data_IF_583465408966
#
_entry.id   IF_583465408966
#
_cell.length_a   1.000
_cell.length_b   1.000
_cell.length_c   1.000
_cell.angle_alpha   90.00
_cell.angle_beta   90.00
_cell.angle_gamma   90.00
#
_symmetry.space_group_name_H-M   'P 1'
#
loop_
_entity.id
_entity.type
_entity.pdbx_description
1 polymer ?
#
# COMPACT_ATOMS: atom_id res chain seq x y z
N UNK A 1 1.32 18.99 23.55
CA UNK A 1 1.12 17.70 23.62
C UNK A 1 -0.41 17.45 22.82
N UNK A 2 -0.07 16.38 21.76
CA UNK A 2 -1.35 16.53 20.53
C UNK A 2 -1.58 15.15 20.83
N UNK A 3 -2.57 14.09 20.79
CA UNK A 3 -2.93 12.73 20.43
C UNK A 3 -3.78 12.69 19.80
N UNK A 4 -3.61 11.51 18.46
CA UNK A 4 -4.32 11.60 17.40
C UNK A 4 -4.78 9.95 17.22
N UNK A 5 -6.42 10.01 17.70
CA UNK A 5 -6.72 8.73 17.40
C UNK A 5 -7.48 8.07 16.23
N UNK A 6 -6.65 6.88 16.00
CA UNK A 6 -6.42 6.20 14.21
C UNK A 6 -7.62 5.41 14.59
N UNK A 7 -8.70 5.47 14.55
CA UNK A 7 -9.58 4.21 14.21
C UNK A 7 -9.34 3.21 12.75
N UNK A 8 -9.73 1.75 13.00
CA UNK A 8 -9.55 0.70 11.67
C UNK A 8 -10.66 1.14 10.53
N UNK A 9 -11.68 1.68 10.58
CA UNK A 9 -12.50 2.28 9.99
C UNK A 9 -12.13 3.53 8.97
N UNK A 10 -11.25 4.27 9.30
CA UNK A 10 -10.12 5.35 8.70
C UNK A 10 -9.50 4.18 7.21
N UNK A 11 -8.87 3.36 7.69
CA UNK A 11 -7.37 2.62 6.58
C UNK A 11 -8.50 1.38 5.97
N UNK A 12 -9.82 0.75 6.50
CA UNK A 12 -11.07 0.25 5.72
C UNK A 12 -11.57 0.88 4.97
N UNK A 13 -12.25 2.26 5.17
CA UNK A 13 -12.48 3.27 4.07
C UNK A 13 -12.06 3.43 2.97
N UNK A 14 -11.14 3.82 3.57
CA UNK A 14 -9.73 3.70 2.32
C UNK A 14 -9.85 2.58 1.35
N UNK A 15 -9.31 1.57 1.73
CA UNK A 15 -9.04 0.25 1.42
C UNK A 15 -10.57 0.06 0.43
N UNK A 16 -11.54 0.11 0.96
CA UNK A 16 -12.87 -0.24 0.22
C UNK A 16 -13.02 0.88 -0.79
N UNK A 17 -12.63 2.22 -1.41
CA UNK A 17 -12.49 2.77 -1.97
C UNK A 17 -11.07 2.02 -3.18
N UNK A 18 -10.02 1.98 -2.79
CA UNK A 18 -9.42 1.33 -3.98
C UNK A 18 -10.20 0.01 -4.66
N UNK A 19 -10.39 -0.85 -3.87
CA UNK A 19 -11.70 -1.84 -3.90
C UNK A 19 -12.37 -1.70 -5.06
N UNK A 20 -13.47 -1.01 -4.63
CA UNK A 20 -14.83 -0.11 -5.82
C UNK A 20 -14.25 0.38 -6.86
N UNK A 21 -13.08 0.96 -6.70
CA UNK A 21 -12.32 1.62 -8.05
C UNK A 21 -11.89 0.82 -8.92
N UNK A 22 -11.46 -0.75 -8.48
CA UNK A 22 -10.93 -1.36 -9.45
C UNK A 22 -9.47 -1.44 -9.40
N UNK A 23 -8.82 -0.05 -8.42
CA UNK A 23 -7.31 0.19 -8.60
C UNK A 23 -6.41 -0.41 -7.73
N UNK A 24 -6.92 -2.14 -7.70
CA UNK A 24 -5.97 -2.72 -6.87
C UNK A 24 -5.62 -4.28 -8.10
N UNK A 25 -6.18 -3.79 -9.09
CA UNK A 25 -5.58 -5.23 -9.99
C UNK A 25 -4.20 -4.38 -10.53
N UNK A 26 -3.58 -5.52 -10.91
CA UNK A 26 -2.14 -5.51 -10.88
C UNK A 26 -1.80 -6.38 -12.65
N UNK A 27 -1.32 -5.90 -13.46
CA UNK A 27 -1.53 -6.53 -15.04
C UNK A 27 -0.02 -5.82 -15.33
N UNK A 28 1.03 -6.90 -14.94
CA UNK A 28 2.34 -6.50 -16.09
C UNK A 28 3.07 -7.79 -16.43
N UNK A 29 3.15 -7.07 -17.43
CA UNK A 29 3.86 -8.16 -18.89
C UNK A 29 5.86 -8.23 -18.61
N UNK A 30 5.98 -9.32 -18.24
CA UNK A 30 7.72 -9.15 -18.21
C UNK A 30 8.21 -10.14 -19.75
N UNK A 31 8.71 -9.21 -20.33
CA UNK A 31 9.85 -10.34 -21.57
C UNK A 31 10.72 -11.24 -20.83
N UNK A 32 11.21 -12.03 -21.16
CA UNK A 32 12.25 -13.29 -20.50
C UNK A 32 13.23 -12.51 -20.04
N UNK A 33 13.69 -11.24 -20.49
CA UNK A 33 15.06 -10.61 -20.00
C UNK A 33 14.66 -10.22 -18.84
N UNK A 34 13.20 -9.52 -18.26
CA UNK A 34 12.97 -9.16 -17.31
C UNK A 34 12.83 -9.42 -16.20
N UNK A 35 12.35 -11.41 -16.53
CA UNK A 35 11.63 -12.18 -15.70
C UNK A 35 12.91 -12.46 -14.45
N UNK A 36 12.48 -12.83 -13.47
CA UNK A 36 13.66 -12.83 -12.15
C UNK A 36 14.65 -13.78 -12.20
N UNK A 37 15.83 -13.63 -12.45
CA UNK A 37 16.76 -14.76 -11.84
C UNK A 37 16.15 -16.29 -11.67
N UNK A 38 15.63 -16.09 -10.65
CA UNK A 38 15.14 -17.37 -9.93
C UNK A 38 13.82 -17.55 -11.14
N UNK A 39 13.10 -17.49 -11.49
CA UNK A 39 12.14 -18.06 -11.98
C UNK A 39 12.49 -18.07 -13.45
N UNK A 40 13.26 -17.47 -13.83
CA UNK A 40 14.23 -17.96 -15.42
C UNK A 40 14.51 -19.27 -15.94
N UNK A 41 15.14 -19.79 -14.65
CA UNK A 41 15.04 -21.59 -15.49
C UNK A 41 13.19 -22.34 -15.64
N UNK A 42 12.83 -22.07 -14.68
CA UNK A 42 11.42 -22.37 -15.01
C UNK A 42 10.20 -21.96 -15.78
N UNK A 43 10.48 -20.52 -16.14
CA UNK A 43 10.13 -20.33 -17.40
C UNK A 43 10.95 -20.87 -18.72
N UNK A 44 11.99 -20.82 -18.85
CA UNK A 44 12.86 -21.47 -20.13
C UNK A 44 12.53 -23.04 -20.29
N UNK A 45 12.18 -23.87 -19.38
CA UNK A 45 11.14 -25.22 -19.31
C UNK A 45 10.02 -25.04 -20.34
N UNK A 46 9.21 -24.19 -19.92
CA UNK A 46 7.72 -23.57 -20.20
C UNK A 46 7.92 -23.22 -21.80
N UNK A 47 8.43 -21.66 -22.08
CA UNK A 47 8.93 -21.59 -23.61
C UNK A 47 9.94 -20.57 -23.34
N UNK A 48 11.19 -20.71 -24.35
CA UNK A 48 11.93 -19.47 -24.28
C UNK A 48 12.07 -18.14 -25.43
N UNK A 49 10.89 -18.16 -25.59
CA UNK A 49 10.40 -16.56 -26.28
C UNK A 49 9.56 -15.92 -26.22
N UNK A 50 8.33 -16.53 -24.68
CA UNK A 50 6.88 -15.95 -24.83
C UNK A 50 7.10 -14.64 -23.90
N UNK A 51 6.09 -13.99 -23.76
CA UNK A 51 5.87 -13.10 -22.99
C UNK A 51 4.79 -13.40 -21.81
N UNK A 52 5.60 -13.37 -20.38
CA UNK A 52 4.82 -13.55 -19.13
C UNK A 52 4.18 -12.31 -18.93
N UNK A 53 2.83 -13.00 -19.07
CA UNK A 53 1.93 -11.79 -18.01
C UNK A 53 1.47 -12.53 -17.18
N UNK A 54 1.93 -11.45 -15.88
CA UNK A 54 1.30 -11.58 -14.43
C UNK A 54 0.13 -10.84 -14.44
N UNK A 55 -1.18 -11.35 -13.76
CA UNK A 55 -2.26 -10.36 -13.27
C UNK A 55 -2.35 -10.96 -11.57
N UNK A 56 -2.76 -10.02 -11.21
CA UNK A 56 -3.46 -9.95 -9.88
C UNK A 56 -4.36 -8.96 -9.51
N UNK A 57 -5.86 -9.95 -9.15
CA UNK A 57 -7.03 -8.73 -8.93
C UNK A 57 -6.89 -9.31 -6.97
N UNK A 58 -8.12 -8.59 -7.08
CA UNK A 58 -8.76 -9.01 -5.38
C UNK A 58 -9.46 -9.75 -5.60
N UNK A 59 -9.61 -10.42 -4.87
CA UNK A 59 -10.98 -11.16 -4.78
C UNK A 59 -12.27 -10.87 -3.52
N UNK A 60 -11.75 -10.08 -2.35
CA UNK A 60 -12.38 -9.19 -1.57
C UNK A 60 -11.65 -8.23 -1.44
N UNK A 61 -12.94 -7.36 -0.55
CA UNK A 61 -12.40 -5.94 -0.11
C UNK A 61 -11.22 -6.23 1.17
N UNK A 62 -10.11 -5.72 0.88
CA UNK A 62 -8.80 -5.54 2.19
C UNK A 62 -9.69 -5.44 3.34
N UNK A 63 -9.25 -5.97 4.49
CA UNK A 63 -9.99 -5.60 6.08
C UNK A 63 -8.43 -5.38 6.66
N UNK A 64 -8.44 -4.09 7.38
CA UNK A 64 -7.42 -3.92 8.33
C UNK A 64 -8.12 -3.93 9.73
N UNK A 65 -7.78 -4.77 10.78
CA UNK A 65 -7.87 -4.79 12.16
C UNK A 65 -7.16 -4.36 13.21
N UNK A 66 -7.53 -3.88 14.02
CA UNK A 66 -6.16 -3.34 15.19
C UNK A 66 -6.73 -3.79 16.22
N UNK A 67 -5.18 -4.80 16.60
CA UNK A 67 -5.76 -5.05 18.45
C UNK A 67 -4.54 -4.50 19.00
N UNK A 68 -4.46 -5.28 20.52
CA UNK A 68 -3.41 -4.51 21.34
C UNK A 68 -1.82 -4.82 20.80
N UNK A 69 -2.12 -6.26 20.01
CA UNK A 69 -0.66 -6.76 19.53
C UNK A 69 -0.32 -5.62 18.05
N UNK A 70 -1.26 -4.99 17.54
CA UNK A 70 -0.47 -4.30 16.33
C UNK A 70 -1.59 -4.12 15.05
N UNK A 71 -1.36 -3.73 13.74
CA UNK A 71 -2.62 -3.47 12.77
C UNK A 71 -2.01 -4.92 11.90
N UNK A 72 -3.30 -5.81 12.18
CA UNK A 72 -3.32 -6.76 11.18
C UNK A 72 -4.24 -6.03 9.62
N UNK A 73 -3.36 -6.50 8.54
CA UNK A 73 -4.15 -6.53 7.55
C UNK A 73 -4.50 -7.62 6.61
N UNK A 74 -5.15 -7.88 6.07
CA UNK A 74 -5.99 -8.97 4.93
C UNK A 74 -5.99 -8.93 3.84
N UNK A 75 -5.85 -9.30 2.98
CA UNK A 75 -5.45 -9.30 1.34
C UNK A 75 -5.31 -10.58 1.08
N UNK A 76 -7.03 -10.70 -0.02
CA UNK A 76 -7.20 -11.73 -0.77
C UNK A 76 -7.40 -11.56 -2.21
N UNK A 77 -6.43 -12.55 -2.99
CA UNK A 77 -6.67 -11.83 -4.38
C UNK A 77 -6.42 -13.73 -5.49
N UNK A 78 -6.92 -12.84 -6.45
CA UNK A 78 -6.39 -14.31 -7.67
C UNK A 78 -5.10 -13.64 -8.48
N UNK A 79 -4.65 -14.64 -8.16
CA UNK A 79 -3.02 -14.67 -8.60
C UNK A 79 -2.77 -15.38 -10.12
N UNK A 80 -2.71 -14.57 -11.20
CA UNK A 80 -2.65 -15.53 -12.78
C UNK A 80 -1.49 -15.23 -12.97
N UNK A 81 -0.66 -16.21 -13.78
CA UNK A 81 0.64 -16.35 -14.81
C UNK A 81 0.07 -16.59 -16.39
N UNK A 82 0.23 -15.95 -17.36
CA UNK A 82 -0.13 -15.95 -18.40
C UNK A 82 1.13 -16.22 -19.45
N UNK A 83 1.18 -17.20 -20.36
CA UNK A 83 2.36 -16.89 -21.37
C UNK A 83 1.30 -16.37 -22.95
N UNK A 84 1.94 -15.51 -23.31
CA UNK A 84 1.62 -15.03 -24.62
C UNK A 84 2.52 -15.43 -25.87
N UNK A 85 1.84 -16.65 -27.19
CA UNK A 85 2.53 -17.07 -27.46
C UNK A 85 1.46 -17.33 -29.09
N UNK A 86 2.15 -16.85 -30.30
CA UNK A 86 1.52 -16.86 -31.66
C UNK A 86 0.17 -16.33 -31.62
N UNK A 87 -0.23 -14.92 -30.76
CA UNK A 87 -1.56 -14.31 -30.72
C UNK A 87 -2.75 -15.35 -30.38
N UNK A 88 -1.98 -16.33 -29.54
CA UNK A 88 -2.75 -16.72 -28.07
C UNK A 88 -2.32 -16.47 -26.84
N UNK A 89 -2.93 -16.02 -25.75
CA UNK A 89 -3.01 -16.68 -24.31
C UNK A 89 -3.42 -17.79 -23.75
N UNK A 90 -1.92 -18.32 -23.13
CA UNK A 90 -2.44 -19.64 -22.62
C UNK A 90 -2.02 -19.40 -20.29
N UNK A 91 -3.09 -19.65 -20.15
CA UNK A 91 -2.84 -19.53 -18.66
C UNK A 91 -1.52 -20.82 -17.92
N UNK A 92 -0.67 -20.47 -16.87
CA UNK A 92 0.04 -21.38 -16.82
C UNK A 92 -0.31 -21.80 -15.59
N UNK A 93 -0.64 -20.60 -14.47
CA UNK A 93 -1.11 -20.79 -13.28
C UNK A 93 -2.46 -19.94 -12.60
N UNK A 94 -3.10 -20.37 -11.99
CA UNK A 94 -3.70 -19.77 -11.56
C UNK A 94 -4.09 -20.14 -9.89
N UNK A 95 -3.75 -18.79 -9.11
CA UNK A 95 -3.88 -19.61 -7.38
C UNK A 95 -4.28 -18.03 -7.16
N UNK A 96 -5.34 -18.82 -6.07
CA UNK A 96 -6.07 -17.40 -4.87
C UNK A 96 -5.05 -17.28 -3.68
N UNK A 97 -4.70 -15.95 -3.29
CA UNK A 97 -3.81 -15.75 -2.11
C UNK A 97 -4.68 -15.14 -0.68
N UNK A 98 -4.40 -15.76 0.15
CA UNK A 98 -5.09 -15.05 1.21
C UNK A 98 -3.29 -14.34 2.07
N UNK A 99 -3.48 -13.33 2.04
CA UNK A 99 -1.88 -12.88 2.72
C UNK A 99 -2.65 -12.11 3.79
N UNK A 100 -1.65 -12.57 4.99
CA UNK A 100 -2.18 -11.67 6.40
C UNK A 100 -0.54 -10.63 6.70
N UNK A 101 -0.62 -9.93 7.03
CA UNK A 101 0.54 -9.12 7.30
C UNK A 101 0.27 -8.35 8.83
N UNK A 102 1.21 -8.36 9.47
CA UNK A 102 0.93 -7.72 10.89
C UNK A 102 1.84 -6.29 10.51
N UNK A 103 1.58 -5.17 11.09
CA UNK A 103 2.36 -4.00 10.68
C UNK A 103 2.23 -3.40 12.26
N UNK A 104 3.93 -3.00 12.43
CA UNK A 104 4.36 -2.23 13.88
C UNK A 104 4.64 -1.31 13.60
N UNK A 105 4.29 0.15 13.34
CA UNK A 105 4.72 1.53 13.32
C UNK A 105 5.50 1.51 14.40
N UNK A 106 7.15 2.09 13.99
CA UNK A 106 7.76 2.04 15.11
C UNK A 106 8.07 3.59 14.61
N UNK A 107 8.30 4.58 15.43
CA UNK A 107 8.90 6.26 15.49
C UNK A 107 10.22 6.35 15.50
N UNK A 108 11.37 7.00 14.99
CA UNK A 108 12.28 7.17 15.37
C UNK A 108 12.79 8.77 14.76
N UNK A 109 12.73 9.79 15.32
CA UNK A 109 13.01 11.13 14.62
C UNK A 109 12.52 11.51 14.09
N UNK A 110 10.90 11.44 14.33
CA UNK A 110 9.97 12.33 12.86
C UNK A 110 9.64 11.73 11.88
N UNK A 111 10.32 10.58 12.13
CA UNK A 111 10.04 9.30 10.83
C UNK A 111 9.55 8.15 11.22
N UNK A 112 8.48 7.98 10.41
CA UNK A 112 7.14 6.64 10.53
C UNK A 112 8.59 5.40 9.80
N UNK A 113 8.95 4.62 10.60
CA UNK A 113 9.37 3.23 9.76
C UNK A 113 8.36 2.33 10.39
N UNK A 114 8.24 1.25 9.74
CA UNK A 114 7.02 0.07 9.94
C UNK A 114 8.07 -1.11 9.92
N UNK A 115 8.29 -1.72 11.03
CA UNK A 115 8.53 -2.66 11.09
C UNK A 115 6.88 -4.01 10.16
N UNK A 116 7.37 -4.32 9.39
CA UNK A 116 6.61 -5.33 8.53
C UNK A 116 6.75 -6.93 9.20
N UNK A 117 5.67 -7.08 10.47
CA UNK A 117 5.55 -8.68 10.81
C UNK A 117 4.76 -9.52 9.91
N UNK A 118 5.32 -10.27 8.81
CA UNK A 118 4.24 -11.19 8.56
C UNK A 118 3.91 -12.42 8.77
N UNK A 119 3.13 -12.49 9.17
CA UNK A 119 2.34 -13.41 10.02
C UNK A 119 2.14 -14.77 9.08
N UNK A 120 1.97 -14.29 8.06
CA UNK A 120 1.54 -15.94 7.20
C UNK A 120 0.79 -15.14 5.76
N UNK A 121 0.97 -15.91 4.91
CA UNK A 121 0.81 -16.27 3.71
C UNK A 121 0.23 -17.92 2.99
N UNK A 122 -1.04 -17.96 2.54
CA UNK A 122 -1.66 -19.28 2.37
C UNK A 122 -1.96 -19.20 0.81
N UNK A 123 -1.48 -19.81 -0.03
CA UNK A 123 -1.80 -19.70 -1.65
C UNK A 123 -2.53 -20.99 -1.83
N UNK A 124 -3.39 -21.28 -2.41
CA UNK A 124 -4.50 -22.18 -2.98
C UNK A 124 -4.00 -22.34 -4.35
N UNK A 125 -3.59 -22.99 -5.04
CA UNK A 125 -3.41 -23.05 -6.53
C UNK A 125 -4.08 -23.69 -7.10
N UNK A 126 -5.02 -23.12 -7.92
CA UNK A 126 -6.35 -24.67 -8.30
C UNK A 126 -6.06 -24.61 -9.88
N UNK A 127 -5.54 -24.26 -10.71
CA UNK A 127 -4.89 -23.93 -11.96
C UNK A 127 -3.63 -24.46 -12.27
N UNK A 128 -2.97 -25.59 -13.13
CA UNK A 128 -1.37 -25.25 -13.89
C UNK A 128 -1.95 -25.51 -15.27
N UNK A 129 -1.80 -24.70 -16.11
CA UNK A 129 -2.15 -24.93 -17.25
C UNK A 129 -1.05 -25.70 -18.15
N UNK A 130 -0.47 -26.15 -17.51
CA UNK A 130 0.44 -27.46 -18.46
C UNK A 130 -0.25 -28.62 -18.70
N UNK A 131 -0.93 -28.39 -20.00
CA UNK A 131 -1.61 -29.61 -20.27
C UNK A 131 -1.03 -31.01 -20.05
N UNK A 132 -1.69 -32.26 -18.90
CA UNK A 132 -0.96 -33.50 -19.45
C UNK A 132 -1.06 -33.80 -18.16
N UNK A 133 0.01 -35.32 -18.12
CA UNK A 133 0.45 -35.77 -17.10
C UNK A 133 1.46 -35.45 -15.84
N UNK A 134 1.75 -34.04 -16.34
CA UNK A 134 2.54 -33.16 -15.23
C UNK A 134 2.34 -32.29 -14.78
N UNK A 135 0.69 -32.21 -14.64
CA UNK A 135 -0.08 -30.92 -14.40
C UNK A 135 -0.05 -31.21 -12.15
N UNK A 136 -0.08 -32.14 -12.15
CA UNK A 136 0.35 -32.66 -10.72
C UNK A 136 1.48 -32.57 -10.05
N UNK A 137 2.46 -32.70 -11.02
CA UNK A 137 4.13 -32.89 -10.36
C UNK A 137 4.20 -30.87 -10.53
N UNK A 138 4.32 -29.93 -11.28
CA UNK A 138 3.73 -28.93 -11.50
C UNK A 138 3.40 -27.90 -10.29
N UNK A 139 2.34 -28.58 -10.21
CA UNK A 139 1.67 -27.99 -8.80
C UNK A 139 1.74 -28.39 -7.48
N UNK A 140 2.44 -29.37 -7.16
CA UNK A 140 3.83 -30.25 -6.16
C UNK A 140 4.67 -29.43 -5.74
N UNK A 141 5.60 -28.86 -7.08
CA UNK A 141 6.75 -28.04 -7.21
C UNK A 141 6.65 -26.36 -6.72
N UNK A 142 5.46 -26.09 -7.64
CA UNK A 142 5.17 -24.60 -7.25
C UNK A 142 4.89 -24.94 -5.72
N UNK A 143 3.51 -25.24 -5.63
CA UNK A 143 3.55 -25.35 -3.78
C UNK A 143 4.67 -25.35 -2.32
N UNK A 144 5.75 -26.34 -3.24
CA UNK A 144 7.27 -26.52 -2.44
C UNK A 144 8.17 -24.63 -2.33
N UNK A 145 8.13 -24.41 -3.81
CA UNK A 145 9.17 -23.58 -4.17
C UNK A 145 8.59 -22.21 -3.70
N UNK A 146 7.04 -21.82 -4.12
CA UNK A 146 6.17 -20.48 -3.56
C UNK A 146 6.62 -20.08 -2.04
N UNK A 147 6.29 -21.05 -1.10
CA UNK A 147 7.01 -20.80 0.41
C UNK A 147 7.82 -20.79 0.97
N UNK A 148 9.11 -21.58 0.80
CA UNK A 148 10.59 -21.77 0.02
C UNK A 148 11.47 -20.37 -0.03
N UNK A 149 10.76 -20.38 -1.37
CA UNK A 149 12.34 -18.97 -2.15
C UNK A 149 11.60 -18.31 -2.52
N UNK A 150 10.23 -18.68 -3.06
CA UNK A 150 9.67 -16.40 -3.63
C UNK A 150 9.35 -15.72 -2.35
N UNK A 151 8.93 -16.60 -0.97
CA UNK A 151 8.25 -16.08 -0.13
C UNK A 151 8.88 -15.10 0.26
N UNK A 152 10.18 -15.68 1.14
CA UNK A 152 11.31 -15.15 1.95
C UNK A 152 11.91 -14.04 1.07
N UNK A 153 11.91 -13.89 -0.38
CA UNK A 153 12.16 -12.61 -1.03
C UNK A 153 11.65 -11.20 -1.23
N UNK A 154 10.37 -11.89 -1.63
CA UNK A 154 8.96 -10.90 -1.45
C UNK A 154 8.97 -10.23 -0.02
N UNK A 155 9.03 -11.03 1.30
CA UNK A 155 9.08 -10.71 2.32
C UNK A 155 9.97 -9.42 2.74
N UNK A 156 11.57 -9.92 2.07
CA UNK A 156 12.72 -9.07 1.94
C UNK A 156 12.71 -7.77 1.55
N UNK A 157 11.88 -7.69 0.14
CA UNK A 157 11.78 -7.08 -0.69
C UNK A 157 10.61 -5.96 0.21
N UNK A 158 9.14 -5.99 0.44
CA UNK A 158 8.20 -5.27 1.00
C UNK A 158 8.71 -4.94 2.20
N UNK A 159 9.51 -5.74 3.22
CA UNK A 159 10.31 -5.09 4.51
C UNK A 159 11.25 -4.16 4.07
N UNK A 160 11.69 -3.91 3.02
CA UNK A 160 13.21 -2.70 2.64
C UNK A 160 12.56 -1.45 1.60
N UNK A 161 11.10 -1.30 0.94
CA UNK A 161 10.77 -1.02 0.11
C UNK A 161 9.79 0.21 1.80
N UNK A 162 8.91 -0.45 2.43
CA UNK A 162 8.49 0.07 3.60
C UNK A 162 9.64 1.03 4.54
N UNK A 163 10.78 0.07 5.22
CA UNK A 163 11.93 0.59 6.14
C UNK A 163 12.63 1.64 5.17
N UNK A 164 13.19 1.64 4.12
CA UNK A 164 14.24 2.34 3.67
C UNK A 164 13.60 3.84 3.43
N UNK A 165 11.84 3.89 3.05
CA UNK A 165 11.81 5.30 2.85
C UNK A 165 11.41 6.39 3.96
N UNK A 166 10.97 5.47 5.32
CA UNK A 166 10.56 6.40 6.55
C UNK A 166 9.68 7.58 6.35
N UNK A 167 8.77 7.67 6.16
CA UNK A 167 7.69 8.31 5.81
C UNK A 167 8.08 9.82 6.85
N UNK A 168 8.40 11.12 6.02
CA UNK A 168 8.43 12.14 7.22
C UNK A 168 7.06 12.27 7.31
N UNK A 169 6.72 12.91 8.83
CA UNK A 169 5.59 13.56 9.10
C UNK A 169 6.29 14.78 8.16
N UNK A 170 4.69 15.50 7.60
CA UNK A 170 4.86 16.88 7.02
C UNK A 170 5.29 17.89 8.47
N UNK A 171 6.16 19.11 8.18
CA UNK A 171 5.88 20.20 9.20
C UNK A 171 4.76 21.04 8.81
N UNK A 172 3.72 21.17 9.82
CA UNK A 172 2.82 22.12 9.41
C UNK A 172 3.04 23.68 10.12
N UNK A 173 3.37 25.08 9.61
CA UNK A 173 3.74 25.81 9.63
C UNK A 173 4.60 25.94 11.49
N UNK A 174 5.95 25.28 11.20
CA UNK A 174 6.80 25.63 11.93
C UNK A 174 6.82 24.48 13.71
N UNK A 175 5.60 23.86 13.69
CA UNK A 175 5.43 22.88 14.12
C UNK A 175 6.43 21.39 13.54
N UNK A 176 7.07 21.27 14.87
CA UNK A 176 8.27 20.11 14.80
C UNK A 176 7.28 18.73 15.78
N UNK A 177 7.04 17.09 14.91
CA UNK A 177 6.75 16.20 16.27
C UNK A 177 8.06 15.80 17.05
N UNK A 178 8.20 16.04 18.31
CA UNK A 178 9.06 15.44 19.24
C UNK A 178 8.17 13.72 19.98
N UNK A 179 9.09 12.82 20.06
CA UNK A 179 8.94 11.67 20.95
C UNK A 179 7.48 10.94 20.72
N UNK A 180 7.34 10.69 19.05
CA UNK A 180 6.42 10.29 18.62
C UNK A 180 6.42 8.83 19.45
N UNK A 181 4.62 8.65 19.93
CA UNK A 181 4.52 7.22 20.38
C UNK A 181 3.17 6.67 20.00
N UNK A 182 3.06 5.28 19.89
CA UNK A 182 1.70 4.50 19.53
C UNK A 182 1.55 3.46 20.50
N UNK A 183 0.65 3.51 20.99
CA UNK A 183 0.07 2.67 21.19
C UNK A 183 -1.26 2.00 20.81
N UNK A 184 -1.11 0.65 20.87
CA UNK A 184 -2.44 0.00 19.83
C UNK A 184 -3.90 -0.52 21.23
N UNK A 185 -4.94 0.06 21.06
CA UNK A 185 -6.12 -0.37 21.67
C UNK A 185 -7.30 -0.99 20.58
N UNK A 186 -7.59 -2.02 20.86
CA UNK A 186 -8.89 -2.93 20.24
C UNK A 186 -9.34 -1.47 19.54
N UNK A 187 -9.46 -2.56 18.13
CA UNK A 187 -10.14 -0.63 16.87
C UNK A 187 -9.40 0.05 16.59
N UNK A 188 -8.40 0.34 17.38
CA UNK A 188 -7.81 1.70 16.72
C UNK A 188 -6.31 1.68 17.46
N UNK A 189 -5.37 2.65 16.61
CA UNK A 189 -4.58 3.06 17.07
C UNK A 189 -3.93 4.65 17.43
N UNK A 190 -3.87 4.53 18.78
CA UNK A 190 -3.47 6.09 19.57
C UNK A 190 -1.88 6.24 19.18
N UNK A 191 -1.93 7.45 18.61
CA UNK A 191 -0.74 8.49 17.90
C UNK A 191 -0.69 9.24 18.99
N UNK A 192 0.64 9.52 20.09
CA UNK A 192 0.69 10.57 20.36
C UNK A 192 2.20 11.05 20.60
N UNK A 193 1.88 12.46 20.21
CA UNK A 193 3.71 13.27 19.80
C UNK A 193 3.64 14.47 21.02
N UNK A 194 4.61 14.68 21.44
CA UNK A 194 4.98 16.34 21.56
C UNK A 194 4.76 17.31 20.44
N UNK A 195 5.29 18.36 21.00
CA UNK A 195 5.91 19.15 19.96
C UNK A 195 6.27 20.73 19.92
N UNK A 196 6.55 21.05 18.93
CA UNK A 196 7.76 22.36 19.47
C UNK A 196 7.53 23.27 18.42
N UNK A 197 7.05 24.58 18.83
CA UNK A 197 6.28 25.50 17.96
C UNK A 197 7.53 26.56 18.29
N UNK A 198 8.13 26.58 16.43
CA UNK A 198 9.24 28.17 16.75
C UNK A 198 8.11 28.86 16.53
N UNK A 199 8.33 29.79 17.61
CA UNK A 199 7.26 31.06 17.72
C UNK A 199 7.19 32.15 16.99
N UNK A 200 9.01 32.16 16.64
CA UNK A 200 8.96 33.18 15.36
C UNK A 200 8.31 33.21 13.85
N UNK A 201 8.48 31.44 13.65
CA UNK A 201 7.59 31.37 12.38
C UNK A 201 6.76 31.26 12.44
N UNK A 202 6.13 31.27 13.59
CA UNK A 202 4.42 30.70 14.04
C UNK A 202 3.24 31.81 13.74
N UNK A 203 4.20 33.10 14.38
CA UNK A 203 3.87 34.77 14.17
C UNK A 203 3.90 35.55 12.85
N UNK A 204 5.29 34.95 12.05
CA UNK A 204 5.20 35.26 10.74
C UNK A 204 4.18 35.15 9.84
N UNK A 205 3.70 33.23 9.80
CA UNK A 205 2.92 32.67 9.21
C UNK A 205 1.92 33.23 9.39
N UNK A 206 1.19 33.21 10.88
CA UNK A 206 -0.08 33.91 11.36
C UNK A 206 -0.21 35.62 10.96
N UNK A 207 0.69 36.55 11.05
CA UNK A 207 0.45 37.56 10.23
C UNK A 207 -0.15 37.72 8.85
N UNK A 208 0.71 36.52 8.39
CA UNK A 208 0.86 36.47 6.74
C UNK A 208 -0.90 35.99 6.01
N UNK A 209 -1.46 35.18 7.24
CA UNK A 209 -2.74 34.90 7.57
C UNK A 209 -3.14 35.94 7.41
N UNK A 210 -3.25 36.31 8.49
CA UNK A 210 -4.25 37.33 8.64
C UNK A 210 -4.15 38.27 7.62
N UNK A 211 -3.29 39.10 6.78
CA UNK A 211 -2.94 39.89 6.01
C UNK A 211 -3.80 39.27 4.81
N UNK A 212 -3.76 38.18 4.42
CA UNK A 212 -4.47 37.30 3.27
C UNK A 212 -5.33 37.47 3.48
N UNK A 213 -5.85 37.15 4.19
CA UNK A 213 -8.23 37.18 4.77
C UNK A 213 -8.45 38.50 5.15
N UNK A 214 -7.58 39.74 5.11
CA UNK A 214 -7.83 41.04 4.88
C UNK A 214 -8.06 41.46 3.82
N UNK A 215 -6.96 41.24 2.76
CA UNK A 215 -6.94 41.65 1.50
C UNK A 215 -8.31 40.49 0.91
N UNK A 216 -8.34 39.55 1.46
CA UNK A 216 -10.03 38.80 0.71
C UNK A 216 -10.86 39.22 0.89
N UNK A 217 -11.15 40.06 2.35
CA UNK A 217 -11.95 40.86 2.55
C UNK A 217 -12.60 42.14 1.96
N UNK A 218 -11.59 42.24 2.09
CA UNK A 218 -11.15 43.68 0.92
C UNK A 218 -11.76 43.75 -0.69
N UNK A 219 -10.89 42.81 -0.92
CA UNK A 219 -11.66 42.54 -2.12
C UNK A 219 -13.10 42.03 -2.79
N UNK A 220 -13.56 41.60 -1.54
CA UNK A 220 -15.18 40.69 -1.30
C UNK A 220 -16.02 42.28 -1.40
N UNK A 221 -15.78 43.09 -0.53
CA UNK A 221 -16.44 44.29 -0.16
C UNK A 221 -15.76 45.37 -1.52
N UNK A 222 -14.92 45.32 -2.17
CA UNK A 222 -14.82 45.61 -3.53
C UNK A 222 -15.85 45.86 -4.44
N UNK A 223 -15.90 44.05 -4.33
CA UNK A 223 -16.82 43.61 -5.83
C UNK A 223 -18.34 43.49 -5.09
N UNK A 224 -18.41 43.41 -3.93
CA UNK A 224 -19.97 44.03 -3.56
C UNK A 224 -19.95 45.53 -3.40
N UNK A 225 -19.50 46.29 -3.49
CA UNK A 225 -19.49 47.95 -4.40
C UNK A 225 -19.48 47.91 -5.60
N UNK A 226 -18.65 47.65 -6.90
CA UNK A 226 -19.06 47.63 -7.67
C UNK A 226 -19.83 46.51 -8.54
N UNK A 227 -20.39 45.84 -8.04
CA UNK A 227 -21.62 44.94 -8.42
C UNK A 227 -23.01 44.84 -7.54
N UNK A 228 -22.99 46.02 -6.71
CA UNK A 228 -23.97 46.42 -6.50
C UNK A 228 -25.01 46.97 -6.99
N UNK A 229 -25.04 47.60 -8.49
CA UNK A 229 -25.71 48.01 -9.08
C UNK A 229 -26.70 46.33 -9.81
N UNK A 230 -26.15 45.40 -10.11
CA UNK A 230 -26.84 43.77 -10.31
C UNK A 230 -27.70 43.47 -9.16
N UNK A 231 -27.08 43.57 -8.26
CA UNK A 231 -28.63 43.13 -7.02
C UNK A 231 -29.89 43.81 -6.71
N UNK A 232 -30.58 44.61 -7.84
CA UNK A 232 -31.73 45.16 -7.69
C UNK A 232 -32.76 44.31 -8.44
#
# INVERSE_FOLDING_TARGET
MAGLIVSEYIPNTFLYHIFDKSLGSFVESFNMKHVPKSLRPFARVICSGCMVILKANLTKKPHVSVDRNGIMLLIEGDIGAHFYRKNKTHELLSADGVIKVMLKPQFRNSRIYSDVELNGVDFKVYKVGVGGIFASSARKLLNFIIPKTIWPRVQKSLRFAINRRGIRLPTVCGIQFEKLHVDYIKHAALLSADFTIDLPYFIDSFKRFIEADLKHSDEIHEYDRKFRYLRK
#
